data_IF_659298387052
#
_entry.id   IF_659298387052
#
_cell.length_a   1.000
_cell.length_b   1.000
_cell.length_c   1.000
_cell.angle_alpha   90.00
_cell.angle_beta   90.00
_cell.angle_gamma   90.00
#
_symmetry.space_group_name_H-M   'P 1'
#
loop_
_entity.id
_entity.type
_entity.pdbx_description
1 polymer ?
#
# COMPACT_ATOMS: atom_id res chain seq x y z
N UNK A 1 3.38 -19.18 6.36
CA UNK A 1 2.37 -18.43 6.68
C UNK A 1 1.55 -17.58 6.02
N UNK A 2 0.53 -17.37 5.15
CA UNK A 2 -0.33 -15.87 4.71
C UNK A 2 -0.89 -15.13 5.28
N UNK A 3 -0.91 -14.03 6.11
CA UNK A 3 -1.91 -13.56 6.47
C UNK A 3 -2.64 -12.11 6.23
N UNK A 4 -3.77 -12.38 6.09
CA UNK A 4 -4.98 -11.38 5.79
C UNK A 4 -4.59 -10.02 5.86
N UNK A 5 -3.94 -9.52 6.99
CA UNK A 5 -3.84 -8.44 7.40
C UNK A 5 -2.68 -7.51 6.41
N UNK A 6 -1.78 -8.29 5.75
CA UNK A 6 -0.56 -7.75 4.53
C UNK A 6 -1.33 -8.33 3.64
N UNK A 7 -1.79 -6.74 3.14
CA UNK A 7 -2.45 -6.58 1.76
C UNK A 7 -1.90 -5.56 0.62
N UNK A 8 -2.08 -5.49 -0.65
CA UNK A 8 -2.04 -4.20 -1.28
C UNK A 8 -3.02 -3.84 -1.96
N UNK A 9 -3.06 -2.89 -2.70
CA UNK A 9 -4.32 -2.29 -2.90
C UNK A 9 -4.51 -2.42 -4.35
N UNK A 10 -5.33 -3.06 -5.54
CA UNK A 10 -5.46 -3.35 -6.83
C UNK A 10 -6.72 -2.56 -7.29
N UNK A 11 -6.53 -2.21 -8.36
CA UNK A 11 -7.85 -1.97 -9.35
C UNK A 11 -8.82 -2.45 -9.83
N UNK A 12 -9.71 -3.55 -9.50
CA UNK A 12 -10.63 -4.31 -10.55
C UNK A 12 -11.43 -3.96 -11.70
N UNK A 13 -11.81 -5.19 -12.66
CA UNK A 13 -12.45 -4.34 -13.97
C UNK A 13 -13.56 -3.47 -13.39
N UNK A 14 -14.57 -3.89 -11.91
CA UNK A 14 -15.66 -3.07 -12.03
C UNK A 14 -14.96 -1.15 -11.71
N UNK A 15 -13.71 -0.81 -11.66
CA UNK A 15 -13.20 0.10 -11.28
C UNK A 15 -13.24 0.46 -9.75
N UNK A 16 -13.45 -0.22 -8.42
CA UNK A 16 -13.63 -0.90 -7.29
C UNK A 16 -11.74 -1.03 -6.84
N UNK A 17 -11.55 -0.46 -6.19
CA UNK A 17 -10.30 -0.63 -5.16
C UNK A 17 -10.32 -1.96 -4.39
N UNK A 18 -9.86 -2.81 -4.52
CA UNK A 18 -9.75 -3.78 -3.50
C UNK A 18 -8.23 -4.14 -2.69
N UNK A 19 -8.58 -4.48 -1.32
CA UNK A 19 -7.31 -5.26 -1.20
C UNK A 19 -7.17 -6.92 -1.41
N UNK A 20 -5.92 -6.62 -1.66
CA UNK A 20 -5.16 -8.05 -2.79
C UNK A 20 -4.24 -8.46 -1.57
N UNK A 21 -4.08 -10.07 -1.25
CA UNK A 21 -2.51 -10.63 -0.91
C UNK A 21 -2.10 -11.71 -1.66
N UNK A 22 -2.60 -11.87 -2.53
CA UNK A 22 -2.12 -12.54 -3.41
C UNK A 22 -0.76 -12.41 -4.25
N UNK A 23 -0.19 -13.29 -4.37
CA UNK A 23 1.49 -13.29 -4.60
C UNK A 23 2.35 -12.40 -3.22
N UNK A 24 2.07 -12.17 -2.43
CA UNK A 24 2.75 -11.75 -0.87
C UNK A 24 3.33 -13.39 -0.88
N UNK A 25 4.64 -13.38 -0.18
CA UNK A 25 5.13 -14.82 0.37
C UNK A 25 4.57 -15.07 1.65
N UNK A 26 4.50 -16.28 1.80
CA UNK A 26 4.73 -16.64 3.13
C UNK A 26 5.39 -16.30 4.31
N UNK A 27 5.00 -16.35 5.52
CA UNK A 27 5.59 -15.70 6.22
C UNK A 27 5.76 -16.53 7.45
N UNK A 28 7.46 -17.23 8.18
CA UNK A 28 7.74 -18.04 9.02
C UNK A 28 7.79 -17.60 10.53
N UNK A 29 7.79 -17.85 11.86
CA UNK A 29 8.35 -17.50 12.65
C UNK A 29 10.12 -17.24 12.48
N UNK A 30 10.21 -16.15 13.03
CA UNK A 30 11.77 -15.38 12.60
C UNK A 30 11.60 -14.58 11.77
N UNK A 31 10.87 -13.98 10.74
CA UNK A 31 10.83 -13.38 9.50
C UNK A 31 10.25 -11.94 10.19
N UNK A 32 10.96 -11.04 9.78
CA UNK A 32 10.60 -9.53 9.15
C UNK A 32 9.04 -9.31 8.77
N UNK A 33 8.34 -8.97 9.34
CA UNK A 33 6.80 -8.62 8.34
C UNK A 33 6.56 -7.24 8.15
N UNK A 34 6.10 -6.78 7.26
CA UNK A 34 5.22 -5.80 7.38
C UNK A 34 5.21 -4.82 8.08
N UNK A 35 5.64 -3.58 9.03
CA UNK A 35 4.63 -2.93 10.10
C UNK A 35 4.30 -1.89 9.47
N UNK A 36 4.79 -0.68 8.39
CA UNK A 36 4.21 -0.21 7.57
C UNK A 36 4.31 0.10 6.51
N UNK A 37 3.27 0.57 5.68
CA UNK A 37 3.31 0.71 4.28
C UNK A 37 2.98 2.19 4.20
N UNK A 38 2.45 2.35 2.55
CA UNK A 38 2.10 3.86 2.47
C UNK A 38 0.33 3.98 2.87
N UNK A 39 -0.13 3.06 2.94
CA UNK A 39 -1.60 2.60 4.01
C UNK A 39 -2.34 1.91 4.81
N UNK A 40 -1.21 1.70 5.45
CA UNK A 40 -1.16 1.16 6.99
C UNK A 40 0.11 1.37 7.92
N UNK A 41 0.00 1.71 9.34
CA UNK A 41 0.80 1.48 10.26
C UNK A 41 0.38 0.77 11.61
N UNK A 42 0.98 -0.29 11.85
CA UNK A 42 0.43 -1.38 12.52
C UNK A 42 1.54 -1.21 13.70
N UNK A 43 2.36 -0.10 13.56
CA UNK A 43 3.30 -0.21 14.87
C UNK A 43 4.81 -1.26 14.99
N UNK A 44 5.82 -1.30 15.48
CA UNK A 44 6.71 -2.12 15.74
C UNK A 44 5.70 -3.34 16.70
N UNK A 45 4.99 -3.31 17.53
CA UNK A 45 4.85 -4.72 18.24
C UNK A 45 3.23 -4.63 17.66
N UNK A 46 2.60 -5.64 17.53
CA UNK A 46 1.27 -5.83 17.60
C UNK A 46 0.74 -7.65 17.81
N UNK A 47 -0.38 -7.26 17.52
CA UNK A 47 -0.53 -9.14 17.58
C UNK A 47 -1.97 -9.16 16.10
N UNK A 48 -1.54 -10.31 15.47
CA UNK A 48 -2.54 -10.51 14.22
C UNK A 48 -3.41 -11.73 14.81
N UNK A 49 -4.49 -11.45 14.19
CA UNK A 49 -5.98 -12.16 14.29
C UNK A 49 -6.29 -12.91 13.62
N UNK A 50 -6.29 -13.93 13.35
CA UNK A 50 -6.38 -15.30 12.09
C UNK A 50 -7.01 -16.52 12.39
N UNK A 51 -8.24 -16.91 11.96
CA UNK A 51 -8.30 -18.25 12.31
C UNK A 51 -8.48 -18.89 13.41
N UNK A 52 -8.96 -17.84 14.13
CA UNK A 52 -9.22 -18.45 15.75
C UNK A 52 -7.73 -17.74 16.55
N UNK A 53 -6.98 -18.14 16.19
CA UNK A 53 -5.65 -17.83 16.57
C UNK A 53 -5.11 -16.34 16.75
N UNK A 54 -3.96 -16.38 17.69
CA UNK A 54 -3.18 -14.92 17.57
C UNK A 54 -1.62 -15.02 17.51
N UNK A 55 -0.96 -14.37 16.73
CA UNK A 55 0.18 -14.15 15.91
C UNK A 55 0.75 -13.04 16.67
N UNK A 56 1.89 -12.86 17.12
CA UNK A 56 2.87 -11.95 18.07
C UNK A 56 3.81 -11.52 17.17
N UNK A 57 3.82 -10.10 16.85
CA UNK A 57 4.93 -9.52 16.09
C UNK A 57 5.42 -8.77 17.38
N UNK A 58 7.31 -8.80 17.27
CA UNK A 58 8.03 -7.98 18.48
C UNK A 58 8.94 -7.82 17.36
N UNK A 59 8.95 -5.74 17.91
CA UNK A 59 9.80 -5.26 16.58
C UNK A 59 10.02 -5.73 15.70
N UNK A 60 8.94 -5.96 14.82
CA UNK A 60 8.80 -6.28 13.47
C UNK A 60 8.95 -7.30 12.94
N UNK A 61 9.43 -8.38 14.51
CA UNK A 61 9.50 -10.09 13.76
C UNK A 61 8.32 -11.03 14.36
N UNK A 62 8.00 -11.83 13.39
CA UNK A 62 6.95 -12.41 13.43
C UNK A 62 7.30 -13.84 14.79
N UNK A 63 6.83 -13.76 15.48
CA UNK A 63 8.06 -14.34 16.74
C UNK A 63 7.04 -15.90 17.46
N UNK A 64 5.99 -15.70 17.56
CA UNK A 64 5.08 -17.09 18.01
C UNK A 64 3.70 -16.97 18.02
N UNK A 65 2.78 -18.01 17.96
CA UNK A 65 1.30 -18.27 17.89
C UNK A 65 0.90 -18.43 19.58
N UNK A 66 -0.20 -17.68 20.28
CA UNK A 66 -0.39 -17.29 21.58
C UNK A 66 -1.85 -17.89 21.65
N UNK A 67 -2.23 -18.33 22.65
CA UNK A 67 -3.86 -18.39 22.83
C UNK A 67 -4.13 -17.18 23.72
N UNK A 68 -5.53 -16.86 23.42
CA UNK A 68 -6.19 -15.57 23.84
C UNK A 68 -6.03 -15.36 25.30
N UNK A 69 -6.29 -16.38 26.03
CA UNK A 69 -5.74 -16.81 27.73
C UNK A 69 -4.24 -15.94 27.97
N UNK A 70 -3.69 -15.66 27.23
CA UNK A 70 -2.06 -15.34 27.43
C UNK A 70 -1.65 -14.58 27.02
N UNK A 71 -2.53 -13.52 26.20
CA UNK A 71 -2.21 -12.02 25.99
C UNK A 71 -2.17 -11.21 26.94
N UNK A 72 -1.31 -10.49 26.43
CA UNK A 72 -0.87 -9.07 27.57
C UNK A 72 -1.53 -8.00 27.08
N UNK A 73 -2.11 -6.98 27.65
CA UNK A 73 -2.81 -5.98 27.36
C UNK A 73 -1.79 -4.50 28.11
N UNK A 74 -2.00 -3.78 27.43
CA UNK A 74 -3.05 -3.06 26.31
C UNK A 74 -2.14 -3.61 24.50
N UNK A 75 -3.20 -4.02 23.71
CA UNK A 75 -2.66 -4.96 22.57
C UNK A 75 -3.00 -4.30 21.54
N UNK A 76 -2.37 -3.74 20.14
CA UNK A 76 -2.87 -3.75 19.16
C UNK A 76 -3.40 -5.08 18.39
N UNK A 77 -4.21 -4.84 17.74
CA UNK A 77 -4.75 -6.48 17.34
C UNK A 77 -5.11 -5.65 15.58
N UNK A 78 -4.27 -7.12 14.81
CA UNK A 78 -4.72 -6.28 13.18
C UNK A 78 -5.30 -7.67 12.63
N UNK A 79 -6.03 -7.80 11.88
CA UNK A 79 -7.11 -8.40 11.27
C UNK A 79 -7.97 -8.38 10.09
N UNK A 80 -7.83 -9.63 9.24
CA UNK A 80 -8.91 -9.10 8.16
C UNK A 80 -8.17 -8.71 6.87
N UNK A 81 -8.60 -7.94 6.41
CA UNK A 81 -7.38 -6.71 5.34
C UNK A 81 -7.12 -5.29 5.79
N UNK A 82 -6.46 -5.59 7.14
CA UNK A 82 -5.68 -4.90 7.15
C UNK A 82 -6.57 -3.56 8.83
N UNK A 83 -7.60 -4.65 8.95
CA UNK A 83 -8.10 -3.59 10.08
C UNK A 83 -7.00 -3.32 11.55
N UNK A 84 -7.17 -2.28 11.98
CA UNK A 84 -6.58 -2.41 13.80
C UNK A 84 -7.59 -1.55 14.91
N UNK A 85 -7.33 -2.41 15.64
CA UNK A 85 -8.09 -2.03 16.92
C UNK A 85 -7.05 -2.28 18.25
N UNK A 86 -7.08 -1.44 19.13
CA UNK A 86 -6.21 -1.03 20.12
C UNK A 86 -7.45 -1.90 21.79
N UNK A 87 -6.92 -2.64 22.29
CA UNK A 87 -7.63 -3.64 23.32
C UNK A 87 -7.27 -3.38 24.60
N UNK A 88 -7.78 -3.10 25.66
CA UNK A 88 -7.14 -2.70 27.03
C UNK A 88 -7.82 -3.92 27.59
N UNK A 89 -8.31 -4.77 27.53
CA UNK A 89 -8.64 -6.25 28.72
C UNK A 89 -9.23 -7.33 27.23
N UNK A 90 -9.16 -8.44 28.24
CA UNK A 90 -9.12 -9.80 27.43
C UNK A 90 -10.86 -9.48 27.29
N UNK A 91 -11.77 -9.25 28.09
CA UNK A 91 -13.49 -9.14 27.64
C UNK A 91 -13.70 -7.84 26.30
N UNK A 92 -12.98 -6.99 25.60
CA UNK A 92 -12.80 -6.91 24.14
C UNK A 92 -13.04 -7.88 23.12
N UNK A 93 -12.16 -8.72 23.29
CA UNK A 93 -11.92 -9.68 22.22
C UNK A 93 -13.30 -10.33 21.34
N UNK A 94 -13.96 -10.56 22.40
CA UNK A 94 -14.89 -11.12 21.67
C UNK A 94 -15.59 -9.76 20.23
N UNK A 95 -15.65 -8.53 21.28
CA UNK A 95 -16.23 -7.71 20.35
C UNK A 95 -15.21 -7.38 18.92
N UNK A 96 -14.12 -8.15 18.73
CA UNK A 96 -13.66 -8.01 17.70
C UNK A 96 -13.91 -8.83 16.45
N UNK A 97 -14.40 -10.01 16.88
CA UNK A 97 -15.48 -10.89 15.70
C UNK A 97 -16.53 -10.37 15.62
N UNK A 98 -17.11 -9.31 16.24
CA UNK A 98 -18.29 -8.49 16.14
C UNK A 98 -18.03 -6.94 15.66
N UNK A 99 -17.52 -7.56 14.31
CA UNK A 99 -17.76 -5.96 13.61
C UNK A 99 -17.70 -4.54 14.35
N UNK A 100 -16.64 -4.40 14.80
CA UNK A 100 -16.10 -3.19 15.34
C UNK A 100 -15.31 -2.38 14.08
N UNK A 101 -15.80 -1.29 14.08
CA UNK A 101 -15.30 -0.42 12.74
C UNK A 101 -13.91 -0.63 13.20
N UNK A 102 -12.80 -0.43 12.16
CA UNK A 102 -11.50 -0.28 12.19
C UNK A 102 -10.80 0.76 12.74
N UNK A 103 -10.03 1.12 13.46
CA UNK A 103 -9.47 2.28 13.64
C UNK A 103 -8.69 2.76 11.79
N UNK A 104 -8.94 4.05 12.01
CA UNK A 104 -8.50 4.85 11.00
C UNK A 104 -8.82 4.69 9.39
N UNK A 105 -9.66 3.34 9.21
CA UNK A 105 -9.86 3.48 8.25
C UNK A 105 -10.52 4.55 6.58
N UNK A 106 -10.24 5.61 7.07
CA UNK A 106 -10.14 6.76 6.19
C UNK A 106 -8.68 7.17 5.51
N UNK A 107 -7.70 7.06 6.84
CA UNK A 107 -6.55 7.32 6.76
C UNK A 107 -6.22 6.26 5.57
N UNK A 108 -6.64 4.88 5.85
CA UNK A 108 -6.02 3.77 5.17
C UNK A 108 -6.88 4.24 3.83
N UNK A 109 -7.64 4.36 3.58
CA UNK A 109 -8.52 4.85 1.68
C UNK A 109 -7.29 5.40 1.29
N UNK A 110 -6.89 6.60 1.74
CA UNK A 110 -6.95 8.07 1.46
C UNK A 110 -5.30 7.48 0.94
N UNK A 111 -4.60 6.80 1.70
CA UNK A 111 -3.05 5.92 1.52
C UNK A 111 -3.03 5.03 0.39
N UNK A 112 -4.08 4.17 0.42
CA UNK A 112 -4.48 3.34 -0.60
C UNK A 112 -4.41 4.09 -2.13
N UNK A 113 -5.38 4.75 -2.14
CA UNK A 113 -5.49 5.83 -3.32
C UNK A 113 -4.03 6.07 -3.52
N UNK A 114 -3.12 7.21 -2.62
CA UNK A 114 -2.26 8.11 -2.87
C UNK A 114 -1.17 6.63 -3.59
N UNK A 115 -1.08 5.32 -3.04
CA UNK A 115 -0.07 4.45 -3.13
C UNK A 115 -0.60 3.94 -4.72
N UNK A 116 -1.78 3.93 -4.92
CA UNK A 116 -2.37 2.82 -6.57
C UNK A 116 -1.89 4.38 -7.31
N UNK A 117 -2.00 5.34 -6.77
CA UNK A 117 -1.43 6.73 -7.80
C UNK A 117 0.09 6.46 -8.36
N UNK A 118 0.49 7.19 -7.08
CA UNK A 118 1.95 6.89 -7.53
C UNK A 118 2.20 5.55 -8.41
N UNK A 119 2.04 4.30 -8.28
CA UNK A 119 2.11 3.01 -8.88
C UNK A 119 1.81 2.91 -10.30
N UNK A 120 0.51 3.52 -10.77
CA UNK A 120 0.15 3.88 -12.05
C UNK A 120 0.94 4.57 -12.64
N UNK A 121 1.22 5.67 -12.06
CA UNK A 121 1.89 6.72 -12.87
C UNK A 121 3.61 6.24 -12.86
N UNK A 122 4.11 5.59 -12.40
CA UNK A 122 5.32 4.77 -12.69
C UNK A 122 5.10 3.87 -13.92
N UNK A 123 4.16 2.96 -13.61
CA UNK A 123 4.12 2.06 -14.52
C UNK A 123 3.89 3.22 -16.18
N UNK A 124 2.84 3.57 -16.31
CA UNK A 124 2.91 4.30 -17.49
C UNK A 124 4.48 4.85 -17.95
N UNK A 125 4.84 5.66 -17.18
CA UNK A 125 6.39 6.11 -17.88
C UNK A 125 7.15 5.04 -17.86
N UNK A 126 6.94 3.88 -16.94
CA UNK A 126 8.05 2.97 -17.49
C UNK A 126 7.91 2.41 -19.01
N UNK A 127 6.96 2.01 -19.17
CA UNK A 127 6.51 1.82 -20.51
C UNK A 127 6.47 2.78 -22.22
N UNK A 128 6.20 4.03 -21.16
CA UNK A 128 6.22 5.31 -22.19
C UNK A 128 8.07 5.05 -22.67
N UNK A 129 8.87 4.89 -21.26
CA UNK A 129 10.31 5.17 -21.70
C UNK A 129 10.81 3.45 -22.36
N UNK A 130 9.84 2.33 -21.98
CA UNK A 130 10.40 1.19 -23.10
C UNK A 130 10.33 1.30 -24.67
N UNK A 131 9.41 2.19 -24.72
CA UNK A 131 8.78 1.89 -26.25
C UNK A 131 9.52 3.23 -26.72
N UNK A 132 10.10 4.05 -26.02
CA UNK A 132 11.00 5.19 -26.91
C UNK A 132 12.36 4.85 -26.62
N UNK A 133 12.53 3.62 -26.08
CA UNK A 133 14.02 3.03 -26.11
C UNK A 133 13.87 2.18 -27.41
N UNK A 134 13.01 1.97 -28.50
CA UNK A 134 12.60 1.26 -29.29
C UNK A 134 12.75 2.43 -30.48
N UNK A 135 12.65 3.80 -30.78
CA UNK A 135 12.78 4.49 -31.38
C UNK A 135 14.60 4.76 -31.32
N UNK A 136 15.24 4.97 -30.03
CA UNK A 136 16.69 4.56 -30.54
C UNK A 136 17.65 3.82 -31.09
N UNK A 137 16.40 2.58 -31.35
CA UNK A 137 17.10 1.54 -31.67
C UNK A 137 16.38 0.91 -32.82
N UNK A 138 15.75 1.55 -33.67
CA UNK A 138 14.75 1.03 -34.77
C UNK A 138 14.48 2.33 -36.22
N UNK A 139 14.18 2.05 -36.97
CA UNK A 139 13.59 3.38 -37.95
C UNK A 139 12.26 3.34 -38.06
N UNK A 140 11.76 3.13 -36.85
CA UNK A 140 9.86 2.95 -36.70
C UNK A 140 9.73 4.70 -36.44
N UNK A 141 8.53 5.02 -37.56
CA UNK A 141 7.88 6.31 -37.21
C UNK A 141 6.43 6.59 -35.66
N UNK A 142 7.08 7.79 -35.65
CA UNK A 142 6.41 8.12 -34.24
C UNK A 142 4.79 8.16 -34.12
N UNK A 143 4.07 7.88 -35.14
CA UNK A 143 3.00 7.66 -35.53
C UNK A 143 2.85 5.75 -34.87
N UNK A 144 3.15 4.45 -35.40
CA UNK A 144 3.55 3.86 -34.77
C UNK A 144 3.81 3.53 -33.34
N UNK A 145 4.51 4.70 -32.27
CA UNK A 145 4.86 4.33 -31.38
C UNK A 145 4.09 5.18 -30.29
N UNK A 146 3.23 6.42 -30.98
CA UNK A 146 2.31 6.83 -30.29
C UNK A 146 1.16 5.78 -30.02
N UNK A 147 0.45 4.77 -30.99
CA UNK A 147 -0.06 4.00 -31.25
C UNK A 147 0.30 2.76 -30.19
N UNK A 148 1.59 2.56 -30.17
CA UNK A 148 2.18 0.98 -29.39
C UNK A 148 2.08 1.37 -27.96
N UNK A 149 2.20 2.88 -27.77
CA UNK A 149 2.06 4.09 -26.09
C UNK A 149 0.74 3.66 -25.57
N UNK A 150 -0.25 3.97 -26.50
CA UNK A 150 -1.31 4.31 -26.71
C UNK A 150 -2.34 3.08 -26.01
N UNK A 151 -1.91 1.65 -26.66
CA UNK A 151 -2.50 0.83 -26.66
C UNK A 151 -1.83 0.03 -25.25
N UNK A 152 -0.54 -0.05 -24.63
CA UNK A 152 -0.06 -0.54 -23.69
C UNK A 152 0.02 -0.17 -22.22
N UNK A 153 -1.08 1.35 -22.47
CA UNK A 153 -0.99 2.32 -21.24
C UNK A 153 -2.20 2.32 -21.24
N UNK A 154 -3.61 2.61 -21.90
CA UNK A 154 -4.39 2.69 -22.15
C UNK A 154 -5.64 2.20 -20.80
N UNK A 155 -5.79 1.06 -20.70
CA UNK A 155 -6.09 0.83 -18.97
C UNK A 155 -5.61 0.95 -17.99
N UNK A 156 -4.01 1.50 -18.16
CA UNK A 156 -3.57 2.05 -16.80
C UNK A 156 -4.02 3.31 -16.42
N UNK A 157 -4.15 4.26 -17.78
CA UNK A 157 -4.68 5.90 -17.59
C UNK A 157 -6.20 5.80 -17.17
N UNK A 158 -7.22 4.74 -18.09
CA UNK A 158 -7.89 4.60 -17.16
C UNK A 158 -8.54 4.15 -15.74
N UNK A 159 -7.55 3.00 -15.25
CA UNK A 159 -7.14 3.02 -13.96
C UNK A 159 -7.07 4.44 -13.22
N UNK A 160 -6.23 5.10 -13.47
CA UNK A 160 -5.68 6.01 -12.84
C UNK A 160 -6.54 7.45 -12.16
N UNK A 161 -7.19 7.40 -13.88
CA UNK A 161 -8.40 8.05 -13.60
C UNK A 161 -9.02 7.94 -12.53
N UNK A 162 -9.72 6.90 -12.50
CA UNK A 162 -10.61 6.36 -11.19
C UNK A 162 -10.17 6.61 -9.73
N UNK A 163 -8.60 6.33 -9.70
CA UNK A 163 -8.18 6.41 -8.53
C UNK A 163 -7.92 7.94 -8.18
N UNK A 164 -7.75 8.87 -9.00
CA UNK A 164 -7.56 9.96 -8.93
C UNK A 164 -8.83 10.92 -8.67
N UNK A 165 -10.08 10.67 -9.32
CA UNK A 165 -11.04 11.18 -8.87
C UNK A 165 -11.91 10.15 -7.83
N UNK A 166 -11.62 9.33 -7.17
CA UNK A 166 -11.64 8.96 -5.79
C UNK A 166 -11.27 9.35 -4.98
N UNK A 167 -9.85 9.59 -5.15
CA UNK A 167 -8.84 10.84 -4.33
C UNK A 167 -9.48 11.89 -4.05
N UNK A 168 -9.67 12.44 -5.62
CA UNK A 168 -10.37 13.89 -5.31
C UNK A 168 -11.51 14.43 -4.22
N UNK A 169 -12.80 13.41 -4.96
CA UNK A 169 -14.16 13.27 -3.96
C UNK A 169 -13.30 12.76 -2.13
N UNK A 170 -13.21 12.33 -1.77
CA UNK A 170 -12.48 11.65 -0.43
C UNK A 170 -11.95 13.13 0.54
N UNK A 171 -11.18 13.45 -0.68
CA UNK A 171 -10.24 14.92 -0.32
C UNK A 171 -11.55 15.84 -0.10
N UNK A 172 -12.67 16.24 -0.62
CA UNK A 172 -13.79 16.83 -0.49
C UNK A 172 -14.67 16.57 0.90
N UNK A 173 -15.11 15.38 0.63
CA UNK A 173 -15.84 14.68 1.85
C UNK A 173 -15.17 14.89 3.43
N UNK A 174 -14.05 14.85 3.11
CA UNK A 174 -12.91 15.27 4.58
C UNK A 174 -12.10 15.63 4.22
N UNK A 175 -12.22 17.41 4.64
CA UNK A 175 -11.22 18.56 4.51
C UNK A 175 -9.80 18.39 5.98
N UNK A 176 -9.88 17.49 6.19
CA UNK A 176 -8.77 17.48 7.32
C UNK A 176 -8.26 15.68 7.41
N UNK A 177 -8.71 15.55 6.46
CA UNK A 177 -8.09 13.35 5.97
C UNK A 177 -6.79 13.58 5.98
N UNK A 178 -5.75 14.88 5.27
CA UNK A 178 -4.84 14.10 4.95
C UNK A 178 -3.55 15.08 6.20
N UNK A 179 -4.04 15.50 7.45
CA UNK A 179 -3.68 15.93 8.33
C UNK A 179 -3.96 14.89 9.23
N UNK A 180 -4.91 14.25 9.31
CA UNK A 180 -5.29 12.59 9.90
C UNK A 180 -4.30 11.50 9.20
N UNK A 181 -4.18 11.67 8.23
CA UNK A 181 -3.64 10.70 7.62
C UNK A 181 -1.86 10.87 7.79
N UNK A 182 -1.45 12.30 7.72
CA UNK A 182 -0.17 12.40 8.49
C UNK A 182 0.49 11.80 9.58
N UNK A 183 -0.70 11.88 10.79
CA UNK A 183 -0.15 12.35 11.82
C UNK A 183 -0.74 10.69 12.21
N UNK A 184 -1.30 9.59 11.98
CA UNK A 184 -1.55 8.25 11.61
C UNK A 184 -0.06 7.49 11.08
N UNK A 185 0.52 8.02 9.85
CA UNK A 185 1.52 7.32 9.17
C UNK A 185 2.91 7.89 9.93
N UNK A 186 2.41 8.85 10.80
CA UNK A 186 3.64 9.26 11.73
C UNK A 186 5.01 9.43 10.74
N UNK A 187 4.85 9.85 9.87
CA UNK A 187 6.30 9.65 9.13
C UNK A 187 7.41 10.70 9.02
N UNK A 188 8.69 9.96 9.31
CA UNK A 188 9.73 10.54 9.89
C UNK A 188 10.32 11.41 8.22
N UNK A 189 11.09 12.86 8.69
CA UNK A 189 11.95 13.72 8.06
C UNK A 189 12.17 12.93 6.55
N UNK A 190 13.02 12.11 7.08
CA UNK A 190 13.93 11.25 5.85
C UNK A 190 13.17 9.57 5.78
N UNK A 191 12.17 9.79 5.03
CA UNK A 191 11.54 8.09 4.87
C UNK A 191 11.51 8.13 3.54
N UNK A 192 11.70 6.73 2.97
CA UNK A 192 12.09 6.37 1.80
C UNK A 192 10.90 5.55 1.57
N UNK A 193 9.75 6.13 0.31
CA UNK A 193 8.88 5.42 -0.09
C UNK A 193 9.55 3.68 -0.42
N UNK A 194 10.48 3.74 -0.90
CA UNK A 194 10.68 1.96 -1.21
C UNK A 194 10.69 1.32 -0.32
N UNK A 195 11.77 1.77 1.00
CA UNK A 195 11.50 0.72 2.03
C UNK A 195 10.09 0.70 3.10
N UNK A 196 9.42 1.37 2.83
CA UNK A 196 7.52 1.83 3.19
C UNK A 196 6.64 0.62 2.28
N UNK A 197 7.50 -0.02 1.32
CA UNK A 197 6.78 -0.76 -0.01
C UNK A 197 6.55 -1.98 0.41
N UNK A 198 5.55 -2.55 0.58
CA UNK A 198 4.82 -3.80 0.30
C UNK A 198 5.47 -4.65 -0.30
N UNK A 199 5.95 -4.52 -1.85
CA UNK A 199 6.72 -5.04 -2.81
C UNK A 199 7.59 -5.80 -2.27
N UNK A 200 8.31 -5.60 -1.80
CA UNK A 200 9.92 -6.45 -1.00
C UNK A 200 9.36 -7.61 -0.61
N UNK A 201 7.83 -7.77 -0.26
CA UNK A 201 7.60 -8.97 0.48
C UNK A 201 6.65 -9.69 -0.78
N UNK A 202 6.81 -9.68 -2.07
CA UNK A 202 6.03 -10.90 -2.42
C UNK A 202 6.90 -11.35 -3.00
N UNK A 203 6.30 -12.85 -3.46
CA UNK A 203 7.24 -13.78 -4.36
C UNK A 203 8.55 -13.30 -4.92
N UNK A 204 9.42 -13.94 -5.30
CA UNK A 204 10.43 -13.65 -6.22
C UNK A 204 10.22 -13.59 -7.40
N UNK A 205 9.05 -14.73 -7.71
CA UNK A 205 8.99 -14.65 -9.34
C UNK A 205 8.00 -13.75 -10.23
N UNK A 206 7.40 -13.06 -9.06
CA UNK A 206 6.33 -11.97 -9.21
C UNK A 206 6.39 -10.68 -9.78
N UNK A 207 5.87 -9.59 -11.01
CA UNK A 207 5.72 -8.71 -11.36
C UNK A 207 5.88 -7.35 -10.44
N UNK A 208 5.22 -7.81 -9.15
CA UNK A 208 5.66 -6.87 -8.34
C UNK A 208 7.17 -6.69 -7.39
N UNK A 209 7.66 -7.64 -7.16
CA UNK A 209 8.85 -7.89 -6.98
C UNK A 209 10.03 -7.84 -7.59
N UNK A 210 9.78 -8.08 -9.34
CA UNK A 210 10.79 -7.46 -10.11
C UNK A 210 10.34 -6.13 -10.25
N UNK A 211 9.11 -5.78 -10.42
CA UNK A 211 8.76 -3.89 -10.10
C UNK A 211 9.64 -3.26 -9.39
N UNK A 212 9.69 -3.88 -7.66
CA UNK A 212 10.68 -2.94 -6.92
C UNK A 212 12.05 -3.35 -6.76
N UNK A 213 12.56 -4.44 -7.61
CA UNK A 213 13.86 -4.44 -7.99
C UNK A 213 14.39 -3.40 -9.13
N UNK A 214 13.48 -2.96 -10.47
CA UNK A 214 13.93 -2.04 -11.24
C UNK A 214 13.97 -0.73 -9.95
N UNK A 215 12.69 -0.67 -9.38
CA UNK A 215 12.70 1.02 -8.29
C UNK A 215 14.11 0.94 -7.81
N UNK A 216 14.67 -0.33 -7.20
CA UNK A 216 15.39 0.04 -6.01
C UNK A 216 16.64 0.23 -6.90
N UNK A 217 17.07 -0.55 -8.02
CA UNK A 217 17.92 0.09 -9.11
C UNK A 217 18.25 1.66 -9.13
N UNK A 218 16.86 2.09 -9.64
CA UNK A 218 16.68 3.50 -10.52
C UNK A 218 16.75 4.79 -9.30
N UNK A 219 16.28 3.96 -8.02
CA UNK A 219 15.73 4.93 -6.78
C UNK A 219 17.59 5.28 -5.75
N UNK A 220 18.61 4.41 -5.89
CA UNK A 220 19.78 4.75 -5.76
C UNK A 220 20.76 5.73 -4.92
N UNK A 221 20.02 6.84 -6.25
CA UNK A 221 20.91 8.23 -6.60
C UNK A 221 19.61 9.11 -5.67
N UNK A 222 18.53 8.76 -4.59
CA UNK A 222 17.79 9.93 -3.68
C UNK A 222 16.55 9.42 -3.43
N UNK A 223 16.23 9.50 -2.11
CA UNK A 223 15.13 9.26 -1.17
C UNK A 223 13.67 10.08 -1.68
N UNK A 224 12.95 9.17 -2.07
CA UNK A 224 11.30 9.64 -2.27
C UNK A 224 10.53 9.87 -0.89
N UNK A 225 10.40 11.09 -0.65
CA UNK A 225 9.83 11.34 0.61
C UNK A 225 8.26 11.69 0.67
N UNK A 226 7.48 10.83 1.48
CA UNK A 226 6.05 11.05 1.30
C UNK A 226 5.07 12.06 1.26
N UNK A 227 5.41 12.54 2.20
CA UNK A 227 4.91 14.41 2.07
C UNK A 227 5.03 15.04 1.45
N UNK A 228 5.90 15.18 0.78
CA UNK A 228 6.09 16.21 -0.26
C UNK A 228 5.26 15.66 -2.37
N UNK A 229 5.39 13.91 -1.98
CA UNK A 229 4.54 13.86 -3.12
C UNK A 229 3.03 13.54 -3.08
N UNK A 230 2.53 13.68 -1.68
CA UNK A 230 1.38 13.72 -0.84
C UNK A 230 0.78 15.32 -1.13
N UNK A 231 1.62 16.10 -0.88
CA UNK A 231 1.21 18.08 -1.24
C UNK A 231 1.53 17.95 -2.63
N UNK A 232 2.11 17.53 -3.36
CA UNK A 232 2.12 17.77 -5.07
C UNK A 232 1.40 17.07 -5.43
N UNK A 233 0.26 15.77 -5.05
CA UNK A 233 -0.27 14.90 -5.73
C UNK A 233 -1.54 15.80 -5.33
N UNK A 234 -1.95 16.25 -4.38
CA UNK A 234 -3.23 17.17 -4.09
C UNK A 234 -3.06 18.64 -4.44
N UNK A 235 -2.51 19.14 -4.25
CA UNK A 235 -2.04 20.64 -5.51
C UNK A 235 -2.44 20.33 -7.11
N UNK A 236 -1.86 19.01 -7.80
CA UNK A 236 -2.08 18.99 -8.70
C UNK A 236 -3.77 18.59 -9.29
N UNK A 237 -4.69 18.15 -8.39
CA UNK A 237 -6.03 18.27 -8.16
C UNK A 237 -6.90 19.15 -8.27
N UNK A 238 -6.16 20.46 -7.36
CA UNK A 238 -6.77 22.02 -7.11
C UNK A 238 -6.76 22.54 -8.76
N UNK A 239 -6.24 22.07 -9.43
CA UNK A 239 -5.36 22.96 -10.60
C UNK A 239 -6.32 22.32 -12.05
N UNK A 240 -7.21 21.47 -12.04
CA UNK A 240 -8.23 20.65 -12.84
C UNK A 240 -9.57 21.54 -12.23
N UNK A 241 -10.01 22.13 -12.17
CA UNK A 241 -10.43 23.19 -11.45
C UNK A 241 -11.09 24.04 -12.59
#
# INVERSE_FOLDING_TARGET
>A
MRFDCFYYPTVNDDGKVIRSNINLKEFEFGDQVPTKTLYYNYSKNFAIYQGEEFYIVEDGILTQSISPDNLKFPLKIVFGKGRQLKIFSKKDLPSIRLLLKGEFEKEKELGELFCLSLMLNKKIKHIQYEIMSDLTNSSRDCDFLNQEINNRTYKLIEDLKIVERKFYSLTLDYPNLKDSYLKYMNFSDKEDMLEISINKYFKSDSNEYKHYLILRSMCNSKPIYPKFKLDNLISSFNYNL
#
